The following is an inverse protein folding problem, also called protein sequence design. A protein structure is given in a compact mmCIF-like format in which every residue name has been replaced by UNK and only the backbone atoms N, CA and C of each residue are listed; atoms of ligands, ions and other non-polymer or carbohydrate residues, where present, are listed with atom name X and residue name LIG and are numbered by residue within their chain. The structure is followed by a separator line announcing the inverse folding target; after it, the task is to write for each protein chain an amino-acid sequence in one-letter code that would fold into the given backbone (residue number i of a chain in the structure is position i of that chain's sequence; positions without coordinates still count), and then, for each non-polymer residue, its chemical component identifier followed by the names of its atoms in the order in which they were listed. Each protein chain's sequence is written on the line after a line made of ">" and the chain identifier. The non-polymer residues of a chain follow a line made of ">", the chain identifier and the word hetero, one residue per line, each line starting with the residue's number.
data_IF_376786660128
#
_entry.id   IF_376786660128
#
_cell.length_a   1.000
_cell.length_b   1.000
_cell.length_c   1.000
_cell.angle_alpha   90.00
_cell.angle_beta   90.00
_cell.angle_gamma   90.00
#
_symmetry.space_group_name_H-M   'P 1'
#
loop_
_entity.id
_entity.type
_entity.pdbx_description
1 polymer ?
#
# COMPACT_ATOMS: atom_id res chain seq x y z
N UNK A 1 -5.96 -6.75 26.84
CA UNK A 1 -5.05 -5.74 26.36
C UNK A 1 -5.94 -5.20 24.85
N UNK A 2 -5.23 -3.95 24.45
CA UNK A 2 -5.29 -3.33 23.15
C UNK A 2 -4.68 -4.25 22.07
N UNK A 3 -5.26 -4.17 20.87
CA UNK A 3 -4.25 -4.62 20.17
C UNK A 3 -3.11 -4.22 20.01
N UNK A 4 -2.68 -2.74 19.78
CA UNK A 4 -1.42 -2.05 19.90
C UNK A 4 -0.98 -2.69 20.74
N UNK A 5 -1.11 -2.78 22.36
CA UNK A 5 -0.48 -3.44 23.51
C UNK A 5 -0.08 -4.84 23.13
N UNK A 6 -0.93 -5.66 22.42
CA UNK A 6 -0.84 -6.84 21.24
C UNK A 6 0.21 -7.68 20.51
N UNK A 7 0.40 -6.52 19.85
CA UNK A 7 1.45 -6.31 18.62
C UNK A 7 2.84 -5.57 19.35
N UNK A 8 3.05 -5.13 20.44
CA UNK A 8 4.39 -4.58 21.10
C UNK A 8 4.50 -6.00 21.98
N UNK A 9 3.61 -6.95 22.72
CA UNK A 9 3.91 -7.93 23.21
C UNK A 9 5.08 -8.74 21.90
N UNK A 10 4.17 -9.07 20.92
CA UNK A 10 4.65 -9.51 19.90
C UNK A 10 6.39 -9.05 19.22
N UNK A 11 6.30 -7.70 19.48
CA UNK A 11 7.11 -6.98 18.78
C UNK A 11 8.49 -7.70 19.88
N UNK A 12 8.41 -7.34 21.01
CA UNK A 12 9.46 -7.64 21.95
C UNK A 12 9.69 -9.28 22.09
N UNK A 13 8.71 -9.93 21.73
CA UNK A 13 9.37 -11.04 21.76
C UNK A 13 10.34 -11.64 20.51
N UNK A 14 9.36 -11.40 19.14
CA UNK A 14 10.21 -11.03 18.24
C UNK A 14 11.88 -10.36 18.00
N UNK A 15 11.80 -9.55 18.67
CA UNK A 15 13.19 -8.75 18.77
C UNK A 15 13.90 -9.67 20.20
N UNK A 16 13.70 -10.47 21.10
CA UNK A 16 14.70 -10.47 21.96
C UNK A 16 15.13 -12.55 20.88
N UNK A 17 13.63 -12.44 20.34
CA UNK A 17 14.21 -14.29 19.71
C UNK A 17 15.04 -13.34 18.83
N UNK A 18 15.22 -12.81 18.33
CA UNK A 18 15.91 -12.22 16.70
C UNK A 18 17.50 -12.08 17.65
N UNK A 19 17.45 -11.18 18.58
CA UNK A 19 18.68 -11.04 19.35
C UNK A 19 19.49 -12.53 19.92
N UNK A 20 19.09 -13.22 20.36
CA UNK A 20 19.36 -14.84 20.77
C UNK A 20 19.80 -15.06 19.30
N UNK A 21 18.84 -15.14 17.22
CA UNK A 21 19.24 -15.70 16.56
C UNK A 21 20.48 -14.73 16.32
N UNK A 22 21.02 -13.75 16.18
CA UNK A 22 22.13 -12.86 15.91
C UNK A 22 23.39 -12.93 16.86
N UNK A 23 23.06 -13.64 18.13
CA UNK A 23 23.78 -14.11 18.79
C UNK A 23 24.46 -15.49 18.71
N UNK A 24 23.60 -16.30 17.85
CA UNK A 24 23.79 -18.34 17.71
C UNK A 24 24.37 -18.66 16.11
N UNK A 25 23.68 -17.54 15.30
CA UNK A 25 23.84 -18.04 14.13
C UNK A 25 24.37 -16.92 12.80
N UNK A 26 25.74 -17.33 12.85
CA UNK A 26 26.18 -16.11 11.95
C UNK A 26 25.80 -15.85 10.69
N UNK A 27 24.75 -16.68 9.98
CA UNK A 27 24.37 -15.86 8.51
C UNK A 27 23.03 -14.69 9.08
N UNK A 28 22.57 -15.07 10.03
CA UNK A 28 21.41 -13.86 10.62
C UNK A 28 22.31 -12.81 11.07
N UNK A 29 23.63 -12.81 11.83
CA UNK A 29 24.24 -11.24 11.80
C UNK A 29 24.56 -10.72 10.69
N UNK A 30 25.90 -11.64 9.43
CA UNK A 30 26.20 -11.21 8.66
C UNK A 30 24.72 -10.12 7.97
N UNK A 31 23.33 -10.90 7.51
CA UNK A 31 22.86 -10.62 6.56
C UNK A 31 21.88 -9.74 7.01
N UNK A 32 21.96 -9.39 8.24
CA UNK A 32 21.16 -7.92 8.91
C UNK A 32 21.89 -7.00 9.32
N UNK A 33 23.08 -7.36 9.93
CA UNK A 33 23.52 -6.40 10.28
C UNK A 33 25.14 -6.13 9.76
N UNK A 34 25.64 -7.42 9.03
CA UNK A 34 26.76 -7.20 8.22
C UNK A 34 28.23 -6.89 9.08
N UNK A 35 28.95 -5.94 8.69
CA UNK A 35 30.03 -5.84 9.71
C UNK A 35 29.74 -4.81 10.69
N UNK A 36 28.43 -3.60 11.10
CA UNK A 36 28.30 -3.83 12.79
C UNK A 36 28.84 -4.36 13.84
N UNK A 37 28.93 -3.86 14.80
CA UNK A 37 29.78 -4.38 15.97
C UNK A 37 28.44 -4.96 16.83
N UNK A 38 27.69 -6.47 16.92
CA UNK A 38 26.54 -6.80 17.41
C UNK A 38 26.83 -6.25 18.74
N UNK A 39 27.83 -6.15 19.64
CA UNK A 39 27.66 -5.53 21.26
C UNK A 39 26.96 -3.95 21.46
N UNK A 40 27.94 -3.48 20.18
CA UNK A 40 27.29 -1.81 20.55
C UNK A 40 25.82 -2.03 20.07
N UNK A 41 25.29 -2.18 19.29
CA UNK A 41 23.82 -2.56 18.78
C UNK A 41 22.92 -2.67 19.67
N UNK A 42 23.67 -3.83 20.15
CA UNK A 42 22.43 -4.40 21.26
C UNK A 42 22.49 -3.64 22.78
N UNK A 43 23.56 -3.01 22.56
CA UNK A 43 23.21 -2.05 24.09
C UNK A 43 22.92 -0.65 23.76
N UNK A 44 21.83 -0.26 22.91
CA UNK A 44 21.21 0.54 22.78
C UNK A 44 19.98 -0.27 21.93
N UNK A 45 19.97 -1.49 21.30
CA UNK A 45 18.23 -2.08 20.80
C UNK A 45 17.61 -2.84 21.79
N UNK A 46 18.36 -3.76 22.65
CA UNK A 46 17.71 -4.31 23.70
C UNK A 46 17.12 -3.37 24.68
N UNK A 47 17.60 -2.33 25.35
CA UNK A 47 16.77 -1.14 26.15
C UNK A 47 15.65 -0.31 25.32
N UNK A 48 16.07 -0.42 24.14
CA UNK A 48 15.30 1.31 23.52
C UNK A 48 14.49 0.15 22.43
N UNK A 49 14.59 -1.25 22.17
CA UNK A 49 13.13 -1.91 21.00
C UNK A 49 12.61 -3.06 22.08
N UNK A 50 13.31 -3.98 22.68
CA UNK A 50 12.65 -5.32 23.35
C UNK A 50 12.02 -4.68 24.69
N UNK A 51 13.18 -3.89 25.22
CA UNK A 51 12.56 -3.78 26.68
C UNK A 51 11.37 -2.67 26.53
N UNK A 52 11.70 -1.67 26.06
CA UNK A 52 10.62 -0.64 25.77
C UNK A 52 9.23 -1.21 25.15
N UNK A 53 9.56 -2.24 24.01
CA UNK A 53 8.27 -2.87 23.75
C UNK A 53 7.73 -3.68 24.67
N UNK A 54 8.45 -4.64 25.62
CA UNK A 54 7.75 -5.72 26.55
C UNK A 54 6.88 -4.32 27.49
N UNK A 55 7.57 -3.32 28.14
CA UNK A 55 7.21 -2.29 28.80
C UNK A 55 5.32 -1.49 28.28
N UNK A 56 5.85 -1.58 27.12
CA UNK A 56 4.55 -0.64 25.93
C UNK A 56 3.27 -1.70 26.41
N UNK A 57 3.88 -3.38 26.41
CA UNK A 57 2.96 -4.48 26.22
C UNK A 57 1.83 -4.42 27.52
N UNK A 58 3.09 -4.36 28.33
CA UNK A 58 2.31 -4.88 30.21
C UNK A 58 1.69 -3.76 30.88
N UNK A 59 2.12 -2.33 31.04
CA UNK A 59 2.24 -1.16 31.25
C UNK A 59 0.51 -0.91 30.77
N UNK A 60 -0.57 -0.03 31.91
CA UNK A 60 -1.51 0.81 31.16
C UNK A 60 -0.91 2.21 31.57
N UNK A 61 -1.77 3.45 30.74
CA UNK A 61 -2.02 4.75 31.13
C UNK A 61 -0.49 5.49 30.24
N UNK A 62 0.10 6.37 30.98
CA UNK A 62 1.16 7.53 30.25
C UNK A 62 2.58 6.57 30.09
N UNK A 63 2.91 5.67 30.93
CA UNK A 63 4.09 4.52 31.28
C UNK A 63 4.05 3.96 29.70
N UNK A 64 2.72 3.24 29.74
CA UNK A 64 2.64 2.55 28.31
C UNK A 64 2.94 3.04 26.67
N UNK A 65 2.11 4.59 27.40
CA UNK A 65 1.88 5.34 25.93
C UNK A 65 3.76 5.97 25.95
N UNK A 66 4.50 6.12 26.76
CA UNK A 66 5.67 6.71 26.30
C UNK A 66 6.61 5.38 25.75
N UNK A 67 6.80 4.20 26.55
CA UNK A 67 7.40 3.04 26.43
C UNK A 67 6.99 2.60 24.66
N UNK A 68 5.43 2.59 24.41
CA UNK A 68 5.47 2.58 22.83
C UNK A 68 5.92 3.53 21.76
N UNK A 69 6.01 5.04 22.47
CA UNK A 69 6.51 5.77 22.32
C UNK A 69 8.04 6.18 21.45
N UNK A 70 8.66 5.64 22.50
CA UNK A 70 10.07 5.41 22.40
C UNK A 70 10.52 4.01 21.82
N UNK A 71 9.88 3.24 21.60
CA UNK A 71 9.88 1.83 21.28
C UNK A 71 9.79 2.17 19.52
N UNK A 72 8.74 2.58 18.90
CA UNK A 72 8.28 3.31 17.86
C UNK A 72 9.24 4.05 17.11
N UNK A 73 9.84 5.56 18.02
CA UNK A 73 11.17 6.16 17.49
C UNK A 73 12.39 5.96 17.41
N UNK A 74 12.41 4.80 18.48
CA UNK A 74 14.08 4.02 17.95
C UNK A 74 13.64 2.87 16.70
N UNK A 75 12.46 2.00 16.96
CA UNK A 75 12.47 1.54 15.51
C UNK A 75 12.78 2.05 14.07
N UNK A 76 12.19 3.41 13.81
CA UNK A 76 12.31 4.08 12.83
C UNK A 76 13.74 4.80 12.37
N UNK A 77 14.21 5.11 13.91
CA UNK A 77 15.70 5.31 14.01
C UNK A 77 17.19 4.48 13.44
N UNK A 78 16.34 2.98 13.89
CA UNK A 78 17.35 1.96 13.14
C UNK A 78 16.95 2.10 11.67
N UNK A 79 15.36 1.72 11.75
CA UNK A 79 15.80 1.62 9.83
C UNK A 79 16.38 2.36 9.06
N UNK A 80 16.33 3.96 9.71
CA UNK A 80 16.89 4.88 9.03
C UNK A 80 18.51 5.11 8.82
N UNK A 81 19.02 4.62 9.99
CA UNK A 81 20.58 4.05 10.58
C UNK A 81 21.04 2.78 9.50
N UNK A 82 20.21 1.88 8.92
CA UNK A 82 20.15 0.75 8.96
C UNK A 82 20.24 0.95 7.28
N UNK A 83 19.01 1.85 6.69
CA UNK A 83 19.27 2.22 5.28
C UNK A 83 20.07 2.85 4.74
N UNK A 84 20.60 4.09 5.52
CA UNK A 84 22.02 4.76 5.36
C UNK A 84 23.32 3.60 5.53
N UNK A 85 23.18 3.21 6.18
CA UNK A 85 24.88 1.73 5.93
C UNK A 85 24.06 1.18 4.95
N UNK A 86 23.46 0.06 4.51
CA UNK A 86 23.22 -0.54 3.33
C UNK A 86 23.38 -0.04 2.18
N UNK A 87 22.97 1.35 2.13
CA UNK A 87 22.82 2.26 0.72
C UNK A 87 24.41 2.26 1.08
N UNK A 88 25.24 2.82 2.14
CA UNK A 88 26.63 3.13 1.86
C UNK A 88 27.53 1.96 1.49
N UNK A 89 27.46 0.51 2.38
CA UNK A 89 28.30 -0.52 2.73
C UNK A 89 27.68 -1.45 1.33
N UNK A 90 26.72 -1.71 1.08
CA UNK A 90 25.94 -2.90 0.53
C UNK A 90 25.46 -4.22 1.33
N UNK A 91 26.25 -4.19 3.09
CA UNK A 91 25.27 -4.83 3.91
C UNK A 91 24.05 -4.37 4.93
N UNK A 92 23.86 -5.61 5.51
CA UNK A 92 22.99 -5.52 6.07
C UNK A 92 21.59 -5.15 5.24
N UNK A 93 21.27 -5.19 4.32
CA UNK A 93 20.05 -5.53 3.34
C UNK A 93 18.75 -6.05 4.14
N UNK A 94 19.17 -7.45 4.48
CA UNK A 94 17.62 -7.89 5.44
C UNK A 94 16.96 -6.95 6.70
N UNK A 95 18.39 -6.56 7.08
CA UNK A 95 17.98 -5.69 8.46
C UNK A 95 17.17 -4.45 7.96
N UNK A 96 17.35 -3.88 6.85
CA UNK A 96 16.24 -2.54 6.11
C UNK A 96 14.79 -3.46 6.13
N UNK A 97 15.04 -4.90 5.59
CA UNK A 97 13.54 -5.28 5.22
C UNK A 97 12.93 -5.47 6.41
N UNK A 98 13.29 -6.15 7.66
CA UNK A 98 12.88 -6.16 8.74
C UNK A 98 12.29 -5.43 9.22
N UNK A 99 13.08 -4.26 9.52
CA UNK A 99 13.22 -2.73 10.23
C UNK A 99 12.02 -2.07 9.42
N UNK A 100 11.72 -2.23 7.77
CA UNK A 100 10.78 -1.25 7.69
C UNK A 100 9.17 -2.50 8.22
N UNK A 101 9.45 -3.29 8.22
CA UNK A 101 8.19 -4.26 9.06
C UNK A 101 7.51 -3.78 9.98
N UNK A 102 8.59 -3.60 11.02
CA UNK A 102 8.52 -3.13 12.46
C UNK A 102 8.06 -2.21 12.73
N UNK A 103 9.08 -1.00 11.98
CA UNK A 103 8.62 0.59 11.73
C UNK A 103 6.74 0.43 11.36
N UNK A 104 6.51 0.04 10.29
CA UNK A 104 5.15 -0.14 10.04
C UNK A 104 3.86 -0.33 10.63
N UNK A 105 4.27 -1.99 11.31
CA UNK A 105 4.07 -2.32 12.63
C UNK A 105 3.84 -1.46 13.72
N UNK A 106 4.71 -0.94 14.21
CA UNK A 106 5.27 0.40 15.33
C UNK A 106 4.47 1.23 15.16
N UNK A 107 4.35 2.08 13.96
CA UNK A 107 3.42 2.92 13.84
C UNK A 107 2.05 2.48 13.94
N UNK A 108 1.58 1.53 13.41
CA UNK A 108 0.23 1.64 13.29
C UNK A 108 -0.16 0.63 15.16
N UNK A 109 0.49 0.09 15.66
CA UNK A 109 0.41 -0.38 17.21
C UNK A 109 0.28 1.12 18.00
N UNK A 110 1.32 2.21 17.83
CA UNK A 110 1.17 3.08 18.35
C UNK A 110 0.11 4.11 18.34
N UNK A 111 -0.69 4.27 17.17
CA UNK A 111 -1.49 5.29 16.49
C UNK A 111 -2.91 4.30 17.42
N UNK A 112 -2.74 3.05 17.72
CA UNK A 112 -3.86 2.60 18.17
C UNK A 112 -3.79 2.58 19.71
N UNK A 113 -2.29 2.78 20.47
CA UNK A 113 -2.28 2.84 21.56
C UNK A 113 -2.71 4.66 21.86
N UNK A 114 -2.21 5.42 21.46
CA UNK A 114 -2.02 6.93 21.61
C UNK A 114 -3.76 7.45 21.28
N UNK A 115 -4.64 6.88 20.15
CA UNK A 115 -5.65 7.84 19.75
C UNK A 115 -6.95 6.43 19.43
N UNK A 116 -6.38 5.52 19.96
CA UNK A 116 -7.45 4.11 19.76
C UNK A 116 -8.28 4.09 18.78
N UNK A 117 -7.57 4.39 17.06
CA UNK A 117 -7.85 4.05 15.70
C UNK A 117 -6.66 4.15 15.07
N UNK A 118 -6.36 3.65 14.15
CA UNK A 118 -5.99 4.23 13.04
C UNK A 118 -6.03 5.32 12.24
N UNK A 119 -5.43 6.40 12.41
CA UNK A 119 -5.99 7.49 11.85
C UNK A 119 -6.11 7.77 9.81
N UNK A 120 -7.20 6.73 9.25
CA UNK A 120 -6.92 6.51 8.36
C UNK A 120 -7.42 7.52 7.42
N UNK A 121 -7.88 8.55 7.76
CA UNK A 121 -8.35 10.00 7.73
C UNK A 121 -7.39 10.69 6.43
N UNK A 122 -6.19 10.52 7.37
CA UNK A 122 -4.87 11.10 6.90
C UNK A 122 -4.05 10.80 5.57
N UNK A 123 -4.27 9.38 5.29
CA UNK A 123 -3.91 8.79 3.84
C UNK A 123 -4.74 9.57 2.91
N UNK A 124 -6.32 10.15 3.38
CA UNK A 124 -7.10 10.77 2.05
C UNK A 124 -7.18 12.20 2.07
N UNK A 125 -6.28 12.72 3.01
CA UNK A 125 -6.08 14.18 3.47
C UNK A 125 -4.93 14.96 1.92
N UNK A 126 -5.49 16.37 2.02
CA UNK A 126 -4.66 17.02 1.00
C UNK A 126 -4.76 16.98 -0.56
N UNK A 127 -3.87 16.44 -1.15
CA UNK A 127 -3.33 16.61 -2.70
C UNK A 127 -4.29 15.15 -3.31
N UNK A 128 -5.00 14.24 -2.11
CA UNK A 128 -5.92 13.23 -2.38
C UNK A 128 -7.22 13.18 -1.94
N UNK A 129 -7.60 14.26 -1.62
CA UNK A 129 -8.58 14.67 -0.84
C UNK A 129 -10.06 14.21 -2.08
N UNK A 130 -11.04 13.56 -1.93
CA UNK A 130 -11.97 13.26 -2.76
C UNK A 130 -13.00 14.93 -3.05
N UNK A 131 -12.92 15.88 -4.34
CA UNK A 131 -13.43 16.71 -4.79
C UNK A 131 -14.00 16.56 -5.95
N UNK A 132 -15.50 17.08 -5.61
CA UNK A 132 -16.05 17.43 -7.41
C UNK A 132 -15.56 18.23 -7.92
N UNK A 133 -15.86 17.82 -10.03
CA UNK A 133 -15.24 18.76 -10.53
C UNK A 133 -15.82 19.73 -10.78
N UNK A 134 -15.33 21.16 -11.09
CA UNK A 134 -15.94 22.17 -10.72
C UNK A 134 -16.79 22.41 -12.07
N UNK A 135 -18.10 22.84 -12.36
CA UNK A 135 -18.80 22.85 -12.99
C UNK A 135 -18.45 23.99 -14.66
N UNK A 136 -17.80 24.85 -13.65
CA UNK A 136 -17.66 26.37 -14.83
C UNK A 136 -15.94 26.66 -15.02
N UNK A 137 -15.59 25.52 -15.04
CA UNK A 137 -14.02 25.31 -15.49
C UNK A 137 -14.25 25.11 -16.97
N UNK A 138 -13.16 25.63 -18.17
CA UNK A 138 -13.29 25.50 -19.61
C UNK A 138 -13.08 24.45 -19.84
N UNK A 139 -13.75 23.28 -20.72
CA UNK A 139 -13.18 21.87 -21.03
C UNK A 139 -11.79 21.68 -21.34
N UNK A 140 -11.16 22.70 -21.66
CA UNK A 140 -9.99 22.11 -21.87
C UNK A 140 -8.73 22.16 -20.74
N UNK A 141 -9.52 23.00 -19.78
CA UNK A 141 -8.36 22.98 -18.41
C UNK A 141 -8.56 21.59 -17.53
N UNK A 142 -9.60 21.18 -17.61
CA UNK A 142 -10.10 19.59 -17.55
C UNK A 142 -9.22 18.81 -17.48
N UNK A 143 -9.51 18.58 -19.07
CA UNK A 143 -8.83 17.98 -19.77
C UNK A 143 -7.00 17.58 -19.24
N UNK A 144 -6.46 19.24 -19.26
CA UNK A 144 -5.01 19.19 -19.57
C UNK A 144 -4.77 18.73 -17.86
N UNK A 145 -5.52 19.21 -17.06
CA UNK A 145 -5.06 19.20 -15.92
C UNK A 145 -5.26 17.65 -15.43
N UNK A 146 -6.83 16.76 -15.88
CA UNK A 146 -6.48 15.30 -15.51
C UNK A 146 -5.76 14.20 -16.70
N UNK A 147 -4.81 15.01 -17.46
CA UNK A 147 -3.69 14.19 -18.23
C UNK A 147 -2.54 14.49 -17.63
N UNK A 148 -1.68 15.47 -16.54
CA UNK A 148 -0.72 15.84 -16.05
C UNK A 148 -0.78 15.06 -14.59
N UNK A 149 -2.64 15.50 -14.26
CA UNK A 149 -2.50 14.23 -12.87
C UNK A 149 -2.44 12.71 -13.11
N UNK A 150 -2.71 12.15 -14.17
CA UNK A 150 -2.93 10.67 -14.70
C UNK A 150 -1.13 10.52 -14.76
N UNK A 151 -0.48 11.69 -15.80
CA UNK A 151 1.10 10.95 -15.99
C UNK A 151 2.04 10.99 -14.46
N UNK A 152 1.64 12.25 -13.63
CA UNK A 152 2.10 12.38 -12.63
C UNK A 152 2.11 11.06 -11.64
N UNK A 153 1.04 10.62 -11.29
CA UNK A 153 0.59 10.23 -10.70
C UNK A 153 0.92 8.46 -10.58
N UNK A 154 0.36 7.78 -12.56
CA UNK A 154 0.94 6.85 -12.59
C UNK A 154 2.35 6.46 -12.60
N UNK A 155 3.07 7.49 -13.48
CA UNK A 155 4.65 7.95 -13.33
C UNK A 155 5.09 7.72 -12.11
N UNK A 156 4.79 8.10 -11.19
CA UNK A 156 5.19 8.38 -9.64
C UNK A 156 5.13 6.77 -9.47
N UNK A 157 3.90 6.47 -9.15
CA UNK A 157 3.94 5.17 -8.55
C UNK A 157 3.87 3.68 -9.39
N UNK A 158 3.95 3.38 -11.05
CA UNK A 158 4.51 2.86 -11.43
C UNK A 158 5.87 2.67 -12.27
N UNK A 159 6.31 3.77 -12.20
CA UNK A 159 7.71 4.71 -12.47
C UNK A 159 8.98 5.00 -11.66
N UNK A 160 8.79 6.07 -11.10
CA UNK A 160 9.21 6.25 -10.17
C UNK A 160 10.01 5.71 -8.73
N UNK A 161 8.90 5.01 -8.01
CA UNK A 161 8.88 4.88 -6.98
C UNK A 161 9.57 2.98 -7.44
N UNK A 162 9.29 2.21 -8.32
CA UNK A 162 9.42 0.65 -8.20
C UNK A 162 11.18 0.69 -8.92
N UNK A 163 11.47 2.09 -9.42
CA UNK A 163 12.50 1.91 -10.14
C UNK A 163 13.57 2.22 -8.72
N UNK A 164 13.29 3.40 -7.95
CA UNK A 164 14.01 3.51 -7.06
C UNK A 164 13.93 2.18 -5.58
N UNK A 165 12.84 1.53 -5.30
CA UNK A 165 13.09 0.28 -5.15
C UNK A 165 14.00 -0.90 -5.43
N UNK A 166 13.86 -1.01 -6.98
CA UNK A 166 14.44 -1.79 -7.61
C UNK A 166 16.16 -1.48 -7.38
N UNK A 167 16.35 -0.47 -7.70
CA UNK A 167 17.79 0.44 -7.05
C UNK A 167 18.51 -0.37 -5.87
N UNK A 168 17.86 0.15 -5.03
CA UNK A 168 17.70 -0.05 -3.37
C UNK A 168 17.98 -1.99 -3.07
N UNK A 169 17.10 -2.52 -3.83
CA UNK A 169 17.48 -3.83 -3.84
C UNK A 169 18.54 -4.33 -4.26
N UNK A 170 18.79 -3.75 -5.37
CA UNK A 170 20.15 -4.25 -5.96
C UNK A 170 21.45 -3.64 -5.01
N UNK A 171 21.27 -2.46 -5.12
CA UNK A 171 22.46 -1.61 -3.82
C UNK A 171 22.55 -2.68 -2.53
N UNK A 172 21.79 -2.90 -1.67
CA UNK A 172 21.25 -4.19 -1.06
C UNK A 172 21.67 -5.19 -0.75
N UNK A 173 22.30 -5.59 -2.33
CA UNK A 173 22.42 -6.92 -2.29
C UNK A 173 21.32 -8.10 -2.28
N UNK A 174 19.98 -7.53 -2.20
CA UNK A 174 18.69 -7.94 -2.09
C UNK A 174 17.77 -8.70 -3.19
N UNK A 175 18.77 -8.66 -4.41
CA UNK A 175 18.11 -8.81 -5.73
C UNK A 175 18.45 -10.52 -5.80
N UNK A 176 17.32 -11.30 -5.73
CA UNK A 176 18.04 -12.87 -6.23
C UNK A 176 18.61 -13.07 -7.67
N UNK A 177 19.96 -13.91 -7.49
CA UNK A 177 20.62 -14.14 -8.50
C UNK A 177 20.13 -15.72 -9.36
N UNK A 178 18.77 -14.91 -10.36
CA UNK A 178 17.62 -15.68 -11.07
C UNK A 178 18.65 -16.34 -12.57
N UNK A 179 18.34 -17.54 -13.03
CA UNK A 179 18.85 -18.35 -14.20
C UNK A 179 18.52 -17.30 -15.71
N UNK A 180 19.39 -17.46 -16.45
CA UNK A 180 18.71 -16.03 -17.92
C UNK A 180 17.35 -16.84 -18.44
N UNK A 181 16.72 -18.01 -18.20
CA UNK A 181 15.75 -18.58 -18.76
C UNK A 181 14.16 -17.87 -18.00
N UNK A 182 14.51 -17.86 -16.80
CA UNK A 182 13.75 -17.23 -15.43
C UNK A 182 13.57 -15.78 -15.53
N UNK A 183 14.79 -15.30 -15.97
CA UNK A 183 14.26 -13.41 -15.99
C UNK A 183 14.11 -13.39 -17.65
N UNK A 184 14.11 -13.92 -18.21
CA UNK A 184 13.32 -13.89 -19.82
C UNK A 184 12.36 -14.66 -19.73
N UNK A 185 11.32 -15.30 -19.25
CA UNK A 185 9.87 -15.80 -18.68
C UNK A 185 9.04 -14.78 -17.77
N UNK A 186 10.32 -14.08 -16.74
CA UNK A 186 9.59 -12.81 -15.54
C UNK A 186 9.46 -12.10 -16.88
N UNK A 187 10.37 -11.68 -17.58
CA UNK A 187 9.78 -10.33 -18.84
C UNK A 187 8.29 -10.40 -19.82
N UNK A 188 8.37 -11.65 -20.27
CA UNK A 188 7.47 -11.97 -21.27
C UNK A 188 6.06 -11.73 -20.06
N UNK A 189 5.93 -12.68 -19.14
CA UNK A 189 4.73 -12.53 -18.29
C UNK A 189 4.82 -11.27 -17.95
N UNK A 190 5.92 -10.60 -17.47
CA UNK A 190 5.90 -9.08 -16.84
C UNK A 190 5.14 -7.99 -18.08
N UNK A 191 5.41 -8.35 -19.79
CA UNK A 191 4.64 -7.74 -20.71
C UNK A 191 3.17 -7.64 -20.99
N UNK A 192 2.90 -9.24 -20.75
CA UNK A 192 1.59 -9.54 -21.16
C UNK A 192 0.53 -9.29 -20.20
N UNK A 193 0.92 -9.63 -18.76
CA UNK A 193 0.27 -8.90 -17.49
C UNK A 193 0.51 -7.60 -17.74
N UNK A 194 0.98 -6.59 -18.03
CA UNK A 194 1.33 -5.12 -17.79
C UNK A 194 0.06 -5.10 -19.10
N UNK A 195 0.49 -5.34 -20.01
CA UNK A 195 -0.89 -5.38 -21.42
C UNK A 195 -1.70 -5.36 -21.26
N UNK A 196 -2.19 -6.36 -20.48
CA UNK A 196 -3.33 -6.99 -19.94
C UNK A 196 -4.44 -6.33 -19.23
N UNK A 197 -3.36 -5.60 -18.20
CA UNK A 197 -3.92 -5.07 -17.06
C UNK A 197 -4.02 -3.11 -17.20
N UNK A 198 -3.34 -2.72 -18.69
CA UNK A 198 -3.42 -1.51 -18.94
C UNK A 198 -4.83 -1.63 -19.54
N UNK A 199 -4.70 -2.59 -20.43
CA UNK A 199 -6.27 -2.85 -21.54
C UNK A 199 -7.60 -2.61 -20.57
N UNK A 200 -7.30 -3.22 -19.37
CA UNK A 200 -8.81 -3.20 -18.52
C UNK A 200 -8.47 -1.96 -17.51
N UNK A 201 -7.44 -1.18 -17.53
CA UNK A 201 -7.58 0.40 -16.93
C UNK A 201 -8.01 1.46 -18.09
N UNK A 202 -7.74 1.01 -19.16
CA UNK A 202 -8.20 2.03 -20.48
C UNK A 202 -9.78 1.91 -20.27
N UNK A 203 -10.19 0.26 -20.59
CA UNK A 203 -11.72 0.09 -20.53
C UNK A 203 -12.84 0.50 -19.63
N UNK A 204 -11.91 0.94 -18.26
CA UNK A 204 -12.37 1.10 -17.23
C UNK A 204 -12.60 2.66 -17.11
N UNK A 205 -11.41 3.10 -17.76
CA UNK A 205 -11.46 4.45 -17.58
C UNK A 205 -12.35 5.34 -18.68
N UNK A 206 -12.78 4.67 -19.66
CA UNK A 206 -13.54 4.42 -21.04
C UNK A 206 -14.98 4.42 -20.39
N UNK A 207 -15.00 3.87 -20.33
CA UNK A 207 -16.52 3.45 -19.25
C UNK A 207 -17.40 4.55 -18.00
N UNK A 208 -15.95 4.59 -17.47
CA UNK A 208 -16.24 5.90 -16.19
C UNK A 208 -16.59 7.24 -17.25
N UNK A 209 -15.57 7.34 -18.08
CA UNK A 209 -15.82 8.77 -18.62
C UNK A 209 -16.79 9.10 -19.83
N UNK A 210 -17.78 7.66 -20.46
CA UNK A 210 -18.80 7.60 -21.39
C UNK A 210 -19.84 8.05 -21.00
N UNK A 211 -20.02 7.06 -19.58
CA UNK A 211 -21.33 6.50 -18.91
C UNK A 211 -21.63 7.11 -17.97
N UNK A 212 -20.49 7.65 -17.25
CA UNK A 212 -20.50 8.28 -15.32
C UNK A 212 -20.42 9.84 -15.33
N UNK A 213 -20.64 10.34 -16.64
CA UNK A 213 -20.08 12.04 -17.10
C UNK A 213 -19.21 12.76 -15.94
N UNK A 214 -17.75 11.77 -15.64
CA UNK A 214 -16.72 12.28 -14.33
C UNK A 214 -15.45 11.62 -15.14
N UNK A 215 -14.89 12.09 -14.32
CA UNK A 215 -12.97 11.09 -14.56
C UNK A 215 -13.07 10.08 -12.91
N UNK A 216 -12.16 9.06 -13.93
CA UNK A 216 -11.92 8.05 -12.51
C UNK A 216 -10.32 8.57 -11.38
N UNK A 217 -10.37 10.05 -11.25
CA UNK A 217 -9.63 10.62 -10.19
C UNK A 217 -10.59 11.17 -9.27
N UNK A 218 -10.07 11.00 -7.87
CA UNK A 218 -10.85 11.51 -6.78
C UNK A 218 -11.26 12.67 -6.73
N UNK A 219 -10.61 13.70 -7.19
CA UNK A 219 -10.81 15.15 -8.01
C UNK A 219 -11.72 15.33 -9.13
N UNK A 220 -12.34 14.58 -9.50
CA UNK A 220 -13.68 14.35 -10.35
C UNK A 220 -13.95 13.71 -10.91
N UNK A 221 -15.17 12.93 -9.55
CA UNK A 221 -15.80 11.92 -9.50
C UNK A 221 -16.69 11.53 -10.50
N UNK A 222 -17.00 10.96 -10.78
CA UNK A 222 -18.19 10.50 -11.68
C UNK A 222 -19.69 10.85 -11.29
N UNK A 223 -20.54 11.97 -11.68
CA UNK A 223 -22.04 12.09 -11.59
C UNK A 223 -22.98 10.81 -11.14
N UNK A 224 -22.40 9.98 -11.95
CA UNK A 224 -23.33 8.77 -12.13
C UNK A 224 -22.54 7.33 -11.58
N UNK A 225 -23.51 6.54 -10.87
CA UNK A 225 -23.12 5.27 -10.78
C UNK A 225 -22.71 4.20 -12.44
N UNK A 226 -21.73 3.95 -12.24
CA UNK A 226 -21.18 3.34 -13.58
C UNK A 226 -21.34 1.60 -13.37
N UNK A 227 -21.87 1.20 -13.55
CA UNK A 227 -22.45 -0.59 -13.79
C UNK A 227 -22.12 -0.85 -15.33
N UNK A 228 -21.03 -0.56 -16.22
CA UNK A 228 -21.07 -0.85 -17.21
C UNK A 228 -19.50 -1.10 -17.85
N UNK A 229 -19.28 -2.18 -19.05
CA UNK A 229 -18.06 -2.30 -19.40
C UNK A 229 -17.45 -3.52 -17.96
N UNK A 230 -16.23 -2.95 -17.78
CA UNK A 230 -15.30 -3.64 -16.60
C UNK A 230 -16.17 -3.90 -15.43
N UNK A 231 -16.79 -2.48 -15.59
CA UNK A 231 -17.67 -2.50 -13.84
C UNK A 231 -19.03 -3.34 -13.53
N UNK A 232 -19.33 -4.34 -14.89
CA UNK A 232 -20.12 -5.32 -14.90
C UNK A 232 -19.75 -6.84 -14.01
N UNK A 233 -17.99 -6.57 -14.05
CA UNK A 233 -17.42 -8.30 -13.92
C UNK A 233 -16.81 -8.06 -12.36
N UNK A 234 -16.48 -7.20 -11.84
CA UNK A 234 -15.70 -6.20 -11.00
C UNK A 234 -16.20 -4.79 -10.54
N UNK A 235 -16.28 -4.62 -8.98
CA UNK A 235 -16.69 -3.08 -8.70
C UNK A 235 -15.63 -1.80 -9.02
N UNK A 236 -14.26 -2.36 -8.31
CA UNK A 236 -12.98 -1.59 -8.39
C UNK A 236 -11.91 -2.14 -9.60
N UNK A 237 -12.28 -2.23 -10.99
CA UNK A 237 -11.54 -3.00 -11.88
C UNK A 237 -10.40 -1.99 -12.21
N UNK A 238 -10.28 -0.58 -11.99
CA UNK A 238 -9.01 0.22 -12.03
C UNK A 238 -8.43 0.15 -11.11
N UNK A 239 -8.27 -0.39 -9.53
CA UNK A 239 -8.00 -0.79 -8.37
C UNK A 239 -7.15 -2.01 -8.53
N UNK A 240 -8.00 -3.03 -9.58
CA UNK A 240 -7.24 -4.18 -9.82
C UNK A 240 -6.04 -3.69 -10.97
N UNK A 241 -6.55 -3.08 -12.01
CA UNK A 241 -5.61 -2.67 -13.01
C UNK A 241 -4.49 -2.10 -12.57
N UNK A 242 -4.66 -0.89 -11.71
CA UNK A 242 -3.53 -0.30 -11.17
C UNK A 242 -2.45 -1.67 -9.64
N UNK A 243 -3.12 -2.17 -9.19
CA UNK A 243 -2.08 -3.38 -8.16
C UNK A 243 -1.41 -4.14 -9.26
N UNK A 244 -2.21 -4.90 -10.22
CA UNK A 244 -1.67 -5.40 -11.03
C UNK A 244 -0.75 -4.82 -11.98
N UNK A 245 -0.49 -3.98 -12.76
CA UNK A 245 0.24 -3.30 -13.05
C UNK A 245 1.45 -3.18 -12.69
N UNK A 246 1.42 -2.61 -11.18
CA UNK A 246 2.44 -2.86 -10.27
C UNK A 246 3.44 -4.17 -9.86
N UNK A 247 2.27 -4.95 -9.86
CA UNK A 247 3.11 -6.52 -10.16
C UNK A 247 3.99 -7.01 -11.28
N UNK A 248 2.96 -6.10 -12.42
CA UNK A 248 3.75 -6.57 -13.77
C UNK A 248 5.23 -5.86 -13.83
N UNK A 249 5.05 -4.65 -13.02
CA UNK A 249 6.81 -4.03 -12.89
C UNK A 249 7.69 -4.97 -12.26
N UNK A 250 7.08 -5.03 -11.54
CA UNK A 250 8.05 -5.70 -10.56
C UNK A 250 8.42 -6.96 -11.07
N UNK A 251 7.57 -7.76 -12.10
CA UNK A 251 8.56 -8.62 -13.03
C UNK A 251 9.19 -8.25 -13.83
N UNK A 252 8.88 -7.19 -14.11
CA UNK A 252 9.93 -6.58 -15.78
C UNK A 252 10.89 -6.50 -14.98
N UNK A 253 10.75 -5.84 -13.48
CA UNK A 253 12.71 -5.75 -12.79
C UNK A 253 13.10 -6.52 -12.45
N UNK A 254 12.14 -8.24 -12.00
CA UNK A 254 12.59 -9.13 -11.37
C UNK A 254 13.20 -8.49 -9.96
N UNK A 255 11.94 -7.98 -9.48
CA UNK A 255 12.20 -7.35 -7.99
C UNK A 255 11.41 -8.00 -7.42
N UNK A 256 11.51 -8.59 -6.26
CA UNK A 256 10.58 -8.83 -5.65
C UNK A 256 10.23 -8.38 -4.11
N UNK A 257 11.19 -6.71 -4.43
CA UNK A 257 10.48 -5.78 -3.50
C UNK A 257 9.32 -5.12 -4.01
N UNK A 258 9.35 -4.71 -5.39
CA UNK A 258 8.34 -4.05 -6.19
C UNK A 258 7.31 -4.79 -6.23
N UNK A 259 7.14 -6.31 -6.31
CA UNK A 259 5.98 -7.02 -6.15
C UNK A 259 5.68 -6.45 -4.48
N UNK A 260 6.04 -6.95 -3.72
CA UNK A 260 5.59 -6.42 -2.00
C UNK A 260 5.09 -5.43 -2.10
N UNK A 261 5.34 -4.31 -2.55
CA UNK A 261 5.42 -2.90 -2.37
C UNK A 261 3.86 -2.98 -3.35
N UNK A 262 3.52 -3.45 -4.23
CA UNK A 262 2.30 -3.39 -4.69
C UNK A 262 1.38 -4.30 -4.22
N UNK A 263 1.62 -5.17 -3.62
CA UNK A 263 1.00 -6.11 -2.55
C UNK A 263 0.40 -5.12 -1.31
N UNK A 264 1.13 -4.84 -0.56
CA UNK A 264 0.91 -4.08 0.39
C UNK A 264 0.35 -2.63 0.12
N UNK A 265 0.66 -1.93 -0.92
CA UNK A 265 -0.07 -1.09 -1.47
C UNK A 265 -2.04 -1.61 -1.45
N UNK A 266 -1.92 -2.80 -2.28
CA UNK A 266 -3.65 -3.41 -2.57
C UNK A 266 -3.56 -3.72 -0.86
N UNK A 267 -3.33 -4.05 -0.19
CA UNK A 267 -4.10 -4.12 1.43
C UNK A 267 -4.40 -2.64 1.90
N UNK A 268 -3.44 -1.88 1.58
CA UNK A 268 -3.38 -0.40 1.88
C UNK A 268 -4.92 -0.39 1.48
N UNK A 269 -4.75 -0.68 0.18
CA UNK A 269 -6.52 0.35 -0.67
C UNK A 269 -7.52 -0.54 0.05
N UNK A 270 -7.62 -1.62 0.00
CA UNK A 270 -8.44 -2.33 0.74
C UNK A 270 -8.83 -2.56 1.59
N UNK A 271 -7.82 -2.17 2.89
CA UNK A 271 -8.75 -1.51 4.19
C UNK A 271 -8.70 -0.24 4.92
N UNK A 272 -8.24 0.77 3.63
CA UNK A 272 -8.70 2.09 3.90
C UNK A 272 -9.51 2.76 2.79
N UNK A 273 -8.90 3.03 1.62
CA UNK A 273 -9.83 3.72 0.43
C UNK A 273 -10.80 2.53 0.24
N UNK A 274 -10.87 2.05 -0.03
CA UNK A 274 -12.05 0.74 -0.31
C UNK A 274 -13.67 1.47 0.66
N UNK A 275 -12.95 1.16 2.14
CA UNK A 275 -14.20 1.53 2.67
C UNK A 275 -14.35 3.48 2.57
N UNK A 276 -13.71 3.52 2.73
CA UNK A 276 -14.05 5.15 2.28
C UNK A 276 -14.87 5.46 0.57
N UNK A 277 -14.42 4.60 -0.11
CA UNK A 277 -15.12 4.62 -1.64
C UNK A 277 -16.10 4.06 -1.15
N UNK A 278 -16.81 3.38 -0.76
CA UNK A 278 -18.20 2.35 -0.83
C UNK A 278 -18.82 3.01 0.45
N UNK A 279 -18.44 3.82 1.01
CA UNK A 279 -19.39 4.44 1.86
C UNK A 279 -19.55 5.87 1.08
N UNK A 280 -18.96 6.60 0.54
CA UNK A 280 -19.12 7.71 0.30
C UNK A 280 -20.32 7.34 -1.60
N UNK A 281 -20.10 6.60 -2.06
CA UNK A 281 -20.80 5.65 -3.17
C UNK A 281 -22.03 5.16 -2.54
N UNK A 282 -22.34 5.02 -1.40
CA UNK A 282 -23.25 4.41 -0.81
C UNK A 282 -24.54 5.46 0.28
N UNK A 283 -23.58 6.65 0.30
CA UNK A 283 -24.35 8.28 0.60
C UNK A 283 -24.73 9.02 -0.40
N UNK A 284 -24.03 8.70 -1.40
CA UNK A 284 -24.36 9.78 -2.93
C UNK A 284 -25.99 8.30 -3.68
N UNK A 285 -25.84 7.50 -3.83
CA UNK A 285 -26.58 6.72 -4.16
C UNK A 285 -27.66 5.39 -3.30
N UNK A 286 -27.34 5.64 -2.43
CA UNK A 286 -28.10 4.30 -2.07
C UNK A 286 -28.31 3.06 -2.32
N UNK A 287 -29.62 2.83 -2.41
CA UNK A 287 -30.24 1.32 -2.48
C UNK A 287 -29.58 0.68 -3.86
N UNK A 288 -29.78 2.22 -4.94
CA UNK A 288 -28.75 1.52 -6.47
C UNK A 288 -27.47 1.33 -6.21
N UNK A 289 -26.65 1.62 -5.38
CA UNK A 289 -24.77 1.18 -4.87
C UNK A 289 -25.61 -0.46 -4.28
N UNK A 290 -26.41 -0.25 -2.76
CA UNK A 290 -26.61 -1.62 -2.36
C UNK A 290 -26.33 -2.78 -2.98
N UNK A 291 -27.45 -2.47 -4.33
CA UNK A 291 -28.29 -3.79 -4.89
C UNK A 291 -26.70 -4.17 -5.81
N UNK A 292 -25.92 -3.29 -6.43
CA UNK A 292 -24.88 -2.98 -7.09
C UNK A 292 -23.75 -4.09 -6.20
N UNK A 293 -23.67 -3.57 -5.05
CA UNK A 293 -22.46 -4.46 -4.20
C UNK A 293 -22.92 -5.65 -3.79
N UNK A 294 -24.47 -6.18 -3.78
CA UNK A 294 -25.21 -7.15 -3.57
C UNK A 294 -24.60 -8.69 -4.84
N UNK A 295 -24.46 -7.58 -5.95
CA UNK A 295 -24.37 -8.43 -7.62
C UNK A 295 -22.94 -9.00 -8.13
N UNK A 296 -22.03 -7.23 -7.60
CA UNK A 296 -20.91 -7.51 -8.16
C UNK A 296 -19.76 -7.68 -7.07
N UNK A 297 -18.69 -8.10 -7.02
CA UNK A 297 -17.66 -8.78 -6.04
C UNK A 297 -16.65 -7.33 -6.09
N UNK A 298 -15.49 -7.08 -5.24
CA UNK A 298 -15.12 -5.79 -5.20
C UNK A 298 -13.82 -6.58 -5.69
N UNK A 299 -13.24 -8.02 -5.90
CA UNK A 299 -11.77 -8.33 -6.70
C UNK A 299 -12.18 -8.92 -7.64
N UNK A 300 -12.74 -10.46 -7.39
CA UNK A 300 -12.99 -11.22 -7.84
C UNK A 300 -13.80 -11.37 -9.20
N UNK A 301 -13.56 -11.32 -10.52
CA UNK A 301 -14.58 -10.87 -11.33
C UNK A 301 -15.81 -12.09 -11.47
N UNK A 302 -16.91 -11.69 -11.62
CA UNK A 302 -18.28 -12.61 -11.52
C UNK A 302 -18.43 -12.96 -13.20
N UNK A 303 -18.82 -14.16 -13.44
CA UNK A 303 -19.40 -14.83 -14.50
C UNK A 303 -20.17 -15.78 -14.08
N UNK A 304 -21.76 -15.62 -14.81
CA UNK A 304 -21.61 -14.72 -16.36
C UNK A 304 -21.91 -13.11 -16.07
N UNK A 305 -21.76 -12.39 -17.01
CA UNK A 305 -21.20 -11.07 -16.31
C UNK A 305 -23.04 -10.57 -16.25
N UNK A 306 -23.57 -10.07 -15.28
CA UNK A 306 -24.80 -9.72 -14.59
C UNK A 306 -24.99 -8.87 -16.20
N UNK A 307 -26.37 -9.35 -16.43
CA UNK A 307 -26.89 -8.51 -17.36
C UNK A 307 -27.38 -6.88 -16.66
N UNK A 308 -26.81 -5.84 -17.30
CA UNK A 308 -26.99 -4.58 -17.23
C UNK A 308 -28.41 -4.09 -15.87
N UNK A 309 -28.31 -3.98 -14.98
CA UNK A 309 -29.19 -3.36 -14.32
C UNK A 309 -30.03 -2.31 -15.11
N UNK A 310 -31.28 -2.78 -15.12
CA UNK A 310 -32.00 -1.71 -16.23
C UNK A 310 -31.74 -0.29 -16.15
N UNK A 311 -32.35 0.45 -16.77
CA UNK A 311 -31.95 1.87 -16.97
C UNK A 311 -32.63 2.30 -15.60
N UNK A 312 -31.17 2.21 -14.49
CA UNK A 312 -31.95 2.98 -13.30
C UNK A 312 -32.34 4.51 -13.67
N UNK A 313 -33.55 4.81 -13.02
CA UNK A 313 -34.16 6.36 -13.41
C UNK A 313 -33.30 6.72 -11.61
N UNK A 314 -32.09 7.22 -12.08
CA UNK A 314 -31.67 7.86 -11.15
C UNK A 314 -32.60 9.23 -10.80
N UNK A 315 -32.55 9.14 -9.60
CA UNK A 315 -33.18 10.20 -8.65
C UNK A 315 -32.15 11.30 -8.45
N UNK A 316 -32.11 12.59 -9.11
CA UNK A 316 -31.22 13.64 -8.51
C UNK A 316 -30.84 13.96 -7.22
N UNK A 317 -29.34 13.94 -7.22
CA UNK A 317 -28.71 14.18 -5.72
C UNK A 317 -29.54 14.83 -4.66
N UNK A 318 -30.01 14.82 -3.81
CA UNK A 318 -30.96 15.08 -2.58
C UNK A 318 -29.94 16.16 -2.39
N UNK A 319 -29.87 17.50 -2.52
CA UNK A 319 -29.29 18.72 -2.11
C UNK A 319 -29.33 18.79 -0.71
#
# INVERSE_FOLDING_TARGET
>A
MSWGRRYFALQALGGAAWWINVATVPTVRTLTLGSLDPLVVAAFDVPLFVVASALAAVSAGTVGRIAATIATGWTALVLAGLAVWATGTGEAGWGVVVMTAATVGSALALALVLLGRVPTEWLTSGPLRFRTADPGAATSRHVVATTVQIVVFWGLFLGVFPVGIAVAEHRWRLHPALPGPVVTALLVVGLVVLALASALGIASAAAMSTKGAGTPLPSASANRLVVAGPYRSVRNPMALAGITQGVAVGLLLGSWMVVAYALAGSIVWNCVVRPLEEADLEARFGDDFRRYAARVRCWVPRWPIAASVGPVSVSSPRR
#
